data_IF_538073880020
#
_entry.id   IF_538073880020
#
_cell.length_a   1.000
_cell.length_b   1.000
_cell.length_c   1.000
_cell.angle_alpha   90.00
_cell.angle_beta   90.00
_cell.angle_gamma   90.00
#
_symmetry.space_group_name_H-M   'P 1'
#
loop_
_entity.id
_entity.type
_entity.pdbx_description
1 polymer ?
#
# COMPACT_ATOMS: atom_id res chain seq x y z
N UNK A 1 -62.81 -21.84 -15.21
CA UNK A 1 -61.59 -21.75 -14.76
C UNK A 1 -61.64 -20.38 -16.04
N UNK A 2 -61.16 -19.25 -15.43
CA UNK A 2 -61.09 -18.41 -16.80
C UNK A 2 -59.19 -18.64 -16.97
N UNK A 3 -58.96 -18.21 -17.68
CA UNK A 3 -57.38 -18.58 -18.74
C UNK A 3 -57.61 -17.14 -19.30
N UNK A 4 -55.98 -16.20 -19.11
CA UNK A 4 -56.27 -15.16 -20.07
C UNK A 4 -54.28 -15.67 -20.90
N UNK A 5 -54.83 -15.01 -22.13
CA UNK A 5 -54.04 -15.14 -23.00
C UNK A 5 -52.70 -14.53 -22.88
N UNK A 6 -51.62 -14.44 -22.74
CA UNK A 6 -50.36 -13.64 -22.48
C UNK A 6 -49.11 -14.26 -23.59
N UNK A 7 -48.32 -12.70 -23.77
CA UNK A 7 -47.39 -13.41 -24.84
C UNK A 7 -46.22 -13.76 -24.12
N UNK A 8 -45.24 -14.90 -24.97
CA UNK A 8 -44.12 -15.02 -24.46
C UNK A 8 -42.97 -13.88 -24.17
N UNK A 9 -42.66 -13.56 -23.74
CA UNK A 9 -41.50 -12.40 -23.88
C UNK A 9 -39.69 -12.82 -24.42
N UNK A 10 -39.81 -14.36 -24.53
CA UNK A 10 -38.70 -14.72 -25.19
C UNK A 10 -39.18 -15.05 -26.17
N UNK A 11 -40.28 -15.55 -27.25
CA UNK A 11 -40.43 -16.21 -28.38
C UNK A 11 -41.46 -15.36 -29.24
N UNK A 12 -42.67 -15.08 -27.98
CA UNK A 12 -44.03 -14.09 -28.87
C UNK A 12 -44.85 -14.91 -29.03
N UNK A 13 -44.67 -16.45 -28.22
CA UNK A 13 -45.66 -17.48 -28.60
C UNK A 13 -46.93 -16.90 -27.35
N UNK A 14 -48.05 -17.32 -27.66
CA UNK A 14 -48.82 -17.37 -26.88
C UNK A 14 -49.35 -18.35 -25.71
N UNK A 15 -49.65 -17.98 -24.62
CA UNK A 15 -49.34 -18.75 -23.38
C UNK A 15 -50.64 -18.33 -22.71
N UNK A 16 -51.80 -19.69 -22.77
CA UNK A 16 -52.86 -19.47 -21.49
C UNK A 16 -52.48 -19.59 -19.83
N UNK A 17 -52.33 -18.69 -19.22
CA UNK A 17 -52.27 -18.14 -17.74
C UNK A 17 -53.66 -18.68 -16.89
N UNK A 18 -53.75 -19.52 -16.30
CA UNK A 18 -54.68 -19.32 -15.05
C UNK A 18 -54.51 -17.80 -14.35
N UNK A 19 -55.57 -17.20 -14.19
CA UNK A 19 -55.42 -15.51 -13.48
C UNK A 19 -54.77 -15.48 -11.68
N UNK A 20 -55.12 -16.86 -11.18
CA UNK A 20 -53.84 -17.31 -10.20
C UNK A 20 -52.31 -17.02 -10.32
N UNK A 21 -51.84 -17.75 -11.48
CA UNK A 21 -50.99 -18.05 -11.62
C UNK A 21 -49.55 -17.41 -11.74
N UNK A 22 -48.59 -17.15 -10.74
CA UNK A 22 -47.85 -16.34 -10.58
C UNK A 22 -46.39 -16.44 -11.66
N UNK A 23 -46.41 -18.10 -12.05
CA UNK A 23 -45.33 -18.52 -12.92
C UNK A 23 -46.14 -19.80 -14.43
N UNK A 24 -45.17 -19.64 -15.17
CA UNK A 24 -45.73 -20.48 -16.36
C UNK A 24 -44.16 -20.89 -16.93
N UNK A 25 -44.55 -22.02 -18.24
CA UNK A 25 -43.37 -22.52 -18.77
C UNK A 25 -44.03 -22.00 -20.01
N UNK A 26 -43.10 -21.75 -21.27
CA UNK A 26 -43.68 -21.41 -22.45
C UNK A 26 -43.58 -22.69 -23.11
N UNK A 27 -44.59 -23.31 -23.68
CA UNK A 27 -45.06 -24.41 -24.35
C UNK A 27 -44.08 -24.54 -25.66
N UNK A 28 -43.61 -23.62 -26.35
CA UNK A 28 -42.96 -23.63 -27.74
C UNK A 28 -41.33 -23.43 -27.13
N UNK A 29 -41.20 -22.19 -26.52
CA UNK A 29 -39.71 -22.21 -26.14
C UNK A 29 -39.16 -23.07 -25.01
N UNK A 30 -40.05 -23.23 -24.06
CA UNK A 30 -39.21 -24.31 -23.03
C UNK A 30 -39.31 -23.02 -21.90
N UNK A 31 -39.32 -21.55 -21.91
CA UNK A 31 -38.67 -20.69 -20.93
C UNK A 31 -39.53 -20.67 -19.65
N UNK A 32 -39.19 -20.58 -18.33
CA UNK A 32 -39.91 -20.21 -17.40
C UNK A 32 -40.16 -18.97 -17.29
N UNK A 33 -41.33 -18.21 -17.03
CA UNK A 33 -41.50 -17.03 -17.09
C UNK A 33 -42.33 -16.45 -15.59
N UNK A 34 -41.99 -15.43 -15.00
CA UNK A 34 -42.60 -14.89 -13.99
C UNK A 34 -44.16 -13.95 -14.71
N UNK A 35 -44.94 -14.08 -14.17
CA UNK A 35 -46.12 -13.49 -14.85
C UNK A 35 -46.53 -12.16 -14.04
N UNK A 36 -46.34 -10.90 -14.69
CA UNK A 36 -46.61 -9.83 -13.90
C UNK A 36 -47.90 -9.01 -14.18
N UNK A 37 -48.50 -9.30 -13.11
CA UNK A 37 -50.27 -8.07 -13.04
C UNK A 37 -49.81 -6.75 -12.28
N UNK A 38 -50.08 -5.86 -13.62
CA UNK A 38 -50.38 -4.71 -13.05
C UNK A 38 -51.67 -3.64 -13.15
N UNK A 39 -52.01 -2.71 -12.89
CA UNK A 39 -53.12 -1.84 -13.22
C UNK A 39 -53.69 -2.25 -14.57
N UNK A 40 -52.78 -1.79 -15.26
CA UNK A 40 -52.80 -1.61 -16.90
C UNK A 40 -52.34 -2.72 -17.77
N UNK A 41 -51.75 -3.95 -17.21
CA UNK A 41 -50.90 -4.51 -18.05
C UNK A 41 -50.73 -5.78 -17.79
N UNK A 42 -50.93 -7.07 -18.14
CA UNK A 42 -50.28 -8.39 -17.51
C UNK A 42 -49.03 -8.51 -18.75
N UNK A 43 -48.01 -8.91 -18.16
CA UNK A 43 -46.87 -9.35 -18.85
C UNK A 43 -45.80 -10.39 -18.53
N UNK A 44 -44.98 -10.89 -19.14
CA UNK A 44 -43.95 -12.56 -18.61
C UNK A 44 -42.62 -11.58 -18.99
N UNK A 45 -41.82 -12.48 -17.90
CA UNK A 45 -40.37 -12.03 -17.35
C UNK A 45 -39.86 -13.41 -17.06
N UNK A 46 -38.65 -13.07 -17.91
CA UNK A 46 -37.88 -14.58 -17.78
C UNK A 46 -37.74 -14.30 -16.30
N UNK A 47 -37.55 -15.73 -16.39
CA UNK A 47 -36.88 -15.78 -14.66
C UNK A 47 -35.11 -16.30 -15.02
N UNK A 48 -35.15 -16.70 -15.50
CA UNK A 48 -33.30 -17.33 -16.07
C UNK A 48 -32.87 -16.07 -16.04
N UNK A 49 -33.22 -15.10 -16.73
CA UNK A 49 -32.10 -14.15 -17.00
C UNK A 49 -31.57 -13.43 -15.59
N UNK A 50 -32.37 -13.04 -14.60
CA UNK A 50 -32.01 -12.69 -13.28
C UNK A 50 -31.48 -13.40 -12.41
N UNK A 51 -31.30 -14.69 -12.43
CA UNK A 51 -30.60 -15.65 -11.87
C UNK A 51 -28.91 -15.19 -12.21
N UNK A 52 -28.72 -15.75 -13.22
CA UNK A 52 -27.96 -15.82 -14.50
C UNK A 52 -26.80 -14.40 -14.36
N UNK A 53 -27.85 -13.42 -13.99
CA UNK A 53 -27.00 -11.80 -13.79
C UNK A 53 -26.70 -11.87 -12.78
N UNK A 54 -27.16 -11.74 -11.82
CA UNK A 54 -26.56 -11.63 -10.14
C UNK A 54 -25.49 -12.43 -9.91
N UNK A 55 -25.42 -13.85 -10.30
CA UNK A 55 -24.49 -14.71 -10.13
C UNK A 55 -23.19 -14.26 -10.99
N UNK A 56 -23.17 -13.82 -12.58
CA UNK A 56 -22.19 -13.02 -13.13
C UNK A 56 -21.91 -11.74 -12.74
N UNK A 57 -23.06 -11.22 -11.70
CA UNK A 57 -22.54 -9.93 -11.00
C UNK A 57 -21.65 -9.74 -10.10
N UNK A 58 -21.93 -10.80 -9.17
CA UNK A 58 -21.24 -11.33 -7.61
C UNK A 58 -20.16 -11.81 -8.17
N UNK A 59 -19.65 -12.29 -8.93
CA UNK A 59 -18.38 -12.83 -9.37
C UNK A 59 -17.37 -11.81 -10.14
N UNK A 60 -17.93 -10.62 -10.67
CA UNK A 60 -17.51 -9.36 -11.22
C UNK A 60 -16.95 -8.99 -9.82
N UNK A 61 -17.99 -8.52 -8.91
CA UNK A 61 -18.11 -7.42 -7.83
C UNK A 61 -16.84 -8.27 -7.04
N UNK A 62 -16.40 -9.31 -6.67
CA UNK A 62 -15.83 -9.86 -5.65
C UNK A 62 -14.25 -9.72 -6.39
N UNK A 63 -14.34 -10.16 -7.54
CA UNK A 63 -12.83 -9.76 -9.13
C UNK A 63 -12.27 -8.19 -8.57
N UNK A 64 -12.99 -7.20 -8.55
CA UNK A 64 -13.16 -6.11 -8.32
C UNK A 64 -12.73 -5.73 -7.21
N UNK A 65 -13.34 -6.01 -6.39
CA UNK A 65 -13.13 -5.61 -5.08
C UNK A 65 -11.90 -5.94 -3.97
N UNK A 66 -11.29 -6.88 -4.85
CA UNK A 66 -9.72 -7.58 -4.79
C UNK A 66 -8.93 -6.72 -5.38
N UNK A 67 -8.89 -6.01 -6.50
CA UNK A 67 -8.10 -5.02 -6.89
C UNK A 67 -7.76 -4.07 -6.00
N UNK A 68 -9.38 -3.33 -5.56
CA UNK A 68 -9.37 -2.21 -4.97
C UNK A 68 -8.47 -1.97 -3.32
N UNK A 69 -8.20 -3.55 -2.98
CA UNK A 69 -7.48 -3.64 -1.56
C UNK A 69 -6.09 -3.43 -1.42
N UNK A 70 -5.52 -3.88 -3.05
CA UNK A 70 -4.26 -3.64 -3.13
C UNK A 70 -3.64 -2.14 -3.64
N UNK A 71 -4.46 -1.68 -4.35
CA UNK A 71 -4.37 -0.22 -4.60
C UNK A 71 -4.02 0.57 -3.51
N UNK A 72 -5.51 0.29 -2.10
CA UNK A 72 -5.58 1.11 -1.19
C UNK A 72 -4.30 1.04 -0.42
N UNK A 73 -3.86 -0.07 -0.45
CA UNK A 73 -2.11 -0.68 0.50
C UNK A 73 -1.25 0.08 -0.25
N UNK A 74 -1.26 0.11 -1.42
CA UNK A 74 0.21 1.20 -2.41
C UNK A 74 -0.25 2.36 -1.91
N UNK A 75 -1.37 2.97 -2.21
CA UNK A 75 -1.82 4.49 -1.49
C UNK A 75 -1.39 4.98 -0.19
N UNK A 76 -1.59 4.05 0.64
CA UNK A 76 -1.29 4.35 2.08
C UNK A 76 0.18 3.79 2.12
N UNK A 77 0.87 3.51 1.40
CA UNK A 77 2.09 3.37 1.63
C UNK A 77 3.07 4.39 1.08
N UNK A 78 2.40 4.84 0.36
CA UNK A 78 3.24 6.02 -0.53
C UNK A 78 2.84 7.33 0.12
N UNK A 79 2.03 7.43 0.90
CA UNK A 79 1.97 8.71 2.06
C UNK A 79 2.18 8.26 3.10
N UNK A 80 2.54 7.02 4.10
CA UNK A 80 3.45 7.01 5.08
C UNK A 80 5.06 6.82 4.90
N UNK A 81 5.73 6.90 3.40
CA UNK A 81 6.70 6.88 3.05
C UNK A 81 7.45 7.92 2.99
N UNK A 82 6.46 9.26 2.60
CA UNK A 82 6.72 10.45 2.66
C UNK A 82 7.46 11.15 4.08
N UNK A 83 6.98 10.22 5.12
CA UNK A 83 7.06 10.85 7.15
C UNK A 83 8.67 9.92 7.29
N UNK A 84 9.36 9.37 6.36
CA UNK A 84 10.55 8.15 6.74
C UNK A 84 11.75 9.35 5.70
N UNK A 85 11.00 9.55 4.57
CA UNK A 85 12.19 10.41 3.30
C UNK A 85 13.09 11.41 4.01
N UNK A 86 14.76 11.48 3.74
CA UNK A 86 15.07 12.51 4.28
C UNK A 86 15.39 13.39 3.07
N UNK A 87 15.00 14.70 3.04
CA UNK A 87 15.19 15.54 1.95
C UNK A 87 17.02 16.14 2.18
N UNK A 88 17.80 15.66 1.11
CA UNK A 88 19.26 15.72 0.96
C UNK A 88 19.54 17.64 0.41
N UNK A 89 20.46 18.29 0.32
CA UNK A 89 20.71 19.48 0.42
C UNK A 89 20.40 20.21 -1.13
N UNK A 90 20.16 18.99 -2.13
CA UNK A 90 19.33 19.62 -3.55
C UNK A 90 18.01 19.61 -3.43
N UNK A 91 17.32 19.11 -2.04
CA UNK A 91 15.99 18.76 -2.55
C UNK A 91 15.10 17.82 -2.43
N UNK A 92 16.25 17.02 -3.49
CA UNK A 92 15.72 15.76 -3.43
C UNK A 92 15.51 14.72 -2.47
N UNK A 93 14.02 14.09 -2.04
CA UNK A 93 13.22 13.07 -1.41
C UNK A 93 14.36 11.53 -1.57
N UNK A 94 15.07 11.24 -0.83
CA UNK A 94 15.96 9.78 -0.66
C UNK A 94 15.25 9.25 0.35
N UNK A 95 15.63 7.64 -0.12
CA UNK A 95 15.19 6.49 0.81
C UNK A 95 16.30 6.23 1.88
N UNK A 96 16.30 6.64 3.47
CA UNK A 96 17.28 6.54 4.10
C UNK A 96 18.14 4.84 4.11
N UNK A 97 19.59 5.20 3.72
CA UNK A 97 19.86 4.02 3.71
C UNK A 97 21.11 3.15 5.10
N UNK A 98 20.56 2.46 5.18
CA UNK A 98 21.51 1.64 6.53
C UNK A 98 22.85 2.02 6.16
N UNK A 99 23.15 1.43 5.01
CA UNK A 99 24.86 1.74 4.11
C UNK A 99 25.37 3.31 4.29
N UNK A 100 24.54 4.12 4.08
CA UNK A 100 25.45 5.46 3.94
C UNK A 100 25.33 5.84 6.13
N UNK A 101 24.65 5.39 6.39
CA UNK A 101 24.72 5.76 7.89
C UNK A 101 26.05 5.03 8.67
N UNK A 102 26.48 3.98 8.35
CA UNK A 102 27.62 3.19 8.91
C UNK A 102 28.95 3.73 8.80
N UNK A 103 28.81 3.83 6.61
CA UNK A 103 30.14 4.33 6.55
C UNK A 103 30.24 5.60 6.74
N UNK A 104 29.55 6.50 6.78
CA UNK A 104 29.37 7.64 7.69
C UNK A 104 29.90 7.93 8.79
N UNK A 105 29.25 7.24 9.80
CA UNK A 105 29.86 6.71 11.51
C UNK A 105 30.99 6.62 10.94
N UNK A 106 31.93 5.33 10.64
CA UNK A 106 33.08 4.59 10.18
C UNK A 106 34.39 6.23 10.27
N UNK A 107 33.87 6.72 9.08
CA UNK A 107 34.47 7.90 8.65
C UNK A 107 34.67 9.21 9.72
N UNK A 108 33.21 9.27 10.22
CA UNK A 108 33.60 10.47 11.38
C UNK A 108 34.24 9.81 12.76
N UNK A 109 34.47 8.63 12.99
CA UNK A 109 34.72 8.59 13.85
C UNK A 109 36.41 8.06 14.02
N UNK A 110 36.64 7.48 12.88
CA UNK A 110 38.01 7.69 12.13
C UNK A 110 38.87 9.44 11.86
N UNK A 111 38.34 9.46 11.29
CA UNK A 111 39.00 11.12 11.03
C UNK A 111 38.48 11.89 12.44
N UNK A 112 37.88 11.71 13.40
CA UNK A 112 38.02 12.35 14.42
C UNK A 112 39.16 11.70 14.94
N UNK A 113 39.02 10.35 15.35
CA UNK A 113 40.13 10.05 16.18
C UNK A 113 41.53 10.82 15.64
N UNK A 114 41.96 10.13 14.84
CA UNK A 114 43.46 11.02 13.86
C UNK A 114 43.29 12.72 14.34
N UNK A 115 42.05 13.31 13.81
CA UNK A 115 42.17 15.06 14.50
C UNK A 115 42.79 14.78 15.75
N UNK A 116 41.96 14.51 16.82
CA UNK A 116 42.14 14.90 17.46
C UNK A 116 43.83 14.13 17.97
N UNK A 117 43.98 12.96 18.00
CA UNK A 117 45.60 12.70 18.20
C UNK A 117 46.81 13.54 17.69
N UNK A 118 46.38 14.16 16.42
CA UNK A 118 47.53 15.76 15.77
C UNK A 118 47.18 16.40 16.61
N UNK A 119 45.72 17.21 17.25
CA UNK A 119 45.41 18.50 17.52
C UNK A 119 46.22 18.45 19.09
N UNK A 120 46.32 17.46 19.64
CA UNK A 120 46.77 16.89 21.20
C UNK A 120 48.33 16.79 21.01
N UNK A 121 49.12 16.87 19.83
CA UNK A 121 50.66 17.21 19.86
C UNK A 121 50.85 17.47 18.93
N UNK A 122 50.29 18.68 18.86
CA UNK A 122 50.55 20.29 18.13
C UNK A 122 50.09 20.86 19.14
N UNK A 123 49.18 20.92 19.78
CA UNK A 123 48.68 21.67 21.06
C UNK A 123 49.73 21.92 22.46
N UNK A 124 50.06 20.67 21.95
CA UNK A 124 51.41 20.47 23.14
C UNK A 124 52.63 21.58 23.30
N UNK A 125 53.06 21.81 21.47
CA UNK A 125 54.07 22.38 21.12
C UNK A 125 53.24 24.05 21.14
N UNK A 126 52.00 24.45 21.38
CA UNK A 126 51.86 25.84 21.25
C UNK A 126 51.87 26.51 23.01
N UNK A 127 51.73 25.40 23.75
CA UNK A 127 51.49 25.65 25.26
C UNK A 127 52.72 26.62 25.71
N UNK A 128 54.01 26.50 24.98
CA UNK A 128 55.20 26.86 25.41
C UNK A 128 55.27 28.19 24.37
N UNK A 129 54.52 28.83 23.77
CA UNK A 129 54.63 29.94 23.04
C UNK A 129 54.53 31.04 23.40
N UNK A 130 54.64 32.20 23.82
CA UNK A 130 54.30 33.45 24.34
C UNK A 130 53.28 33.98 23.53
N UNK A 131 51.96 34.45 23.74
CA UNK A 131 51.01 35.00 23.76
C UNK A 131 49.90 34.40 24.23
N UNK A 132 48.52 34.98 23.20
CA UNK A 132 47.23 33.73 23.15
C UNK A 132 47.19 32.64 22.86
N UNK A 133 48.25 32.21 22.37
CA UNK A 133 48.28 30.67 21.56
C UNK A 133 47.86 29.62 22.43
N UNK A 134 48.83 29.34 24.20
CA UNK A 134 48.20 28.56 25.32
C UNK A 134 46.23 27.98 25.02
N UNK A 135 45.66 29.34 24.88
CA UNK A 135 44.36 29.28 25.00
C UNK A 135 44.11 28.35 23.94
N UNK A 136 44.32 28.89 22.81
CA UNK A 136 44.13 27.99 20.96
C UNK A 136 44.38 26.53 21.24
N UNK A 137 45.69 26.17 21.96
CA UNK A 137 46.20 24.84 22.32
C UNK A 137 45.25 24.47 22.74
N UNK A 138 44.34 24.54 23.89
CA UNK A 138 43.29 23.94 24.58
C UNK A 138 41.90 24.07 23.98
N UNK A 139 41.86 24.90 23.43
CA UNK A 139 40.27 24.76 22.83
C UNK A 139 40.19 24.25 21.34
N UNK A 140 41.48 23.71 20.36
CA UNK A 140 41.22 22.67 19.57
C UNK A 140 41.29 21.42 19.46
N UNK A 141 41.66 20.61 20.58
CA UNK A 141 41.48 19.50 20.80
C UNK A 141 39.34 19.53 21.19
N UNK A 142 39.02 20.31 22.33
CA UNK A 142 37.93 20.31 22.74
C UNK A 142 36.75 20.12 21.22
N UNK A 143 37.17 20.80 20.37
CA UNK A 143 36.16 20.83 18.97
C UNK A 143 36.81 19.72 18.78
N UNK A 144 37.68 19.18 18.30
CA UNK A 144 37.29 17.47 17.72
C UNK A 144 36.66 16.69 19.01
N UNK A 145 36.45 16.98 20.26
CA UNK A 145 36.02 15.94 20.68
C UNK A 145 33.92 16.24 20.43
N UNK A 146 33.68 17.61 20.27
CA UNK A 146 32.27 18.06 19.98
C UNK A 146 32.01 17.43 18.61
N UNK A 147 33.00 17.99 17.64
CA UNK A 147 32.95 17.20 16.68
C UNK A 147 32.39 15.70 16.48
N UNK A 148 33.35 14.64 16.72
CA UNK A 148 32.93 13.27 17.18
C UNK A 148 32.14 13.07 17.91
N UNK A 149 31.90 13.92 18.69
CA UNK A 149 30.18 13.55 19.68
C UNK A 149 28.91 14.40 18.99
N UNK A 150 29.18 14.74 17.89
CA UNK A 150 27.90 15.45 16.96
C UNK A 150 27.68 14.50 15.74
N UNK A 151 28.98 14.05 15.57
CA UNK A 151 28.89 12.84 14.42
C UNK A 151 28.27 11.65 14.75
N UNK A 152 28.73 11.78 15.98
CA UNK A 152 28.10 10.05 16.43
C UNK A 152 26.39 10.31 16.92
N UNK A 153 26.07 11.36 17.48
CA UNK A 153 24.78 11.82 17.38
C UNK A 153 23.81 11.89 16.09
N UNK A 154 24.77 12.39 15.01
CA UNK A 154 24.09 12.17 13.35
C UNK A 154 23.83 11.10 13.42
N UNK A 155 25.05 10.05 13.14
CA UNK A 155 24.63 9.24 12.82
C UNK A 155 23.83 7.71 13.45
N UNK A 156 23.42 8.31 14.81
CA UNK A 156 22.53 7.23 15.52
C UNK A 156 21.17 7.99 15.47
N UNK A 157 21.35 8.96 15.08
CA UNK A 157 19.97 9.65 14.24
C UNK A 157 19.34 8.99 13.17
N UNK A 158 20.42 9.12 12.12
CA UNK A 158 19.45 8.53 10.81
C UNK A 158 19.52 6.80 10.53
N UNK A 159 20.54 6.56 11.65
CA UNK A 159 20.40 4.91 11.87
C UNK A 159 19.08 4.44 12.41
N UNK A 160 18.68 4.97 13.14
CA UNK A 160 17.14 4.95 13.66
C UNK A 160 16.04 5.64 12.74
N UNK A 161 16.33 6.48 11.99
CA UNK A 161 15.17 6.81 10.81
C UNK A 161 15.14 5.18 9.99
N UNK A 162 16.12 5.07 9.62
CA UNK A 162 16.68 3.95 8.29
C UNK A 162 15.90 2.71 9.02
N UNK A 163 15.84 2.40 10.04
CA UNK A 163 15.47 1.19 11.00
C UNK A 163 13.68 1.31 10.61
N UNK A 164 13.29 2.71 11.02
CA UNK A 164 12.07 2.89 11.16
C UNK A 164 11.28 2.43 9.78
N UNK A 165 12.32 3.23 8.87
CA UNK A 165 11.79 3.12 7.65
C UNK A 165 11.76 1.34 6.60
N UNK A 166 12.60 0.63 7.41
CA UNK A 166 12.96 -0.80 6.77
C UNK A 166 11.58 -1.44 7.51
N UNK A 167 11.96 -1.27 9.03
CA UNK A 167 10.38 -2.37 9.94
C UNK A 167 8.85 -1.88 9.13
N UNK A 168 8.90 -0.61 8.37
CA UNK A 168 7.31 0.05 7.75
C UNK A 168 7.28 -0.86 7.06
N UNK A 169 8.64 -1.20 5.60
CA UNK A 169 8.58 -1.27 4.44
C UNK A 169 8.16 -2.58 4.11
N UNK A 170 9.21 -3.52 5.36
CA UNK A 170 9.02 -5.02 5.59
C UNK A 170 6.88 -5.37 6.09
N UNK A 171 6.58 -4.37 6.81
CA UNK A 171 5.21 -4.70 7.28
C UNK A 171 4.30 -4.56 5.46
N UNK A 172 4.45 -3.52 4.91
CA UNK A 172 3.66 -3.31 3.67
C UNK A 172 3.87 -4.77 2.11
N UNK A 173 5.53 -4.79 2.59
CA UNK A 173 5.84 -6.36 1.66
C UNK A 173 5.42 -7.15 2.22
N UNK A 174 4.92 -7.90 3.62
CA UNK A 174 4.13 -8.51 4.21
C UNK A 174 2.81 -8.57 4.15
N UNK A 175 1.91 -7.58 3.95
CA UNK A 175 0.48 -7.57 3.70
C UNK A 175 0.23 -7.81 2.10
N UNK A 176 1.02 -6.90 1.10
CA UNK A 176 1.40 -7.07 0.15
C UNK A 176 1.65 -8.86 -0.84
N UNK A 177 2.22 -9.38 -0.09
CA UNK A 177 2.15 -10.91 -0.28
C UNK A 177 1.34 -11.45 -0.20
N UNK A 178 0.53 -11.30 1.15
CA UNK A 178 -0.74 -12.23 2.14
C UNK A 178 -1.91 -11.94 0.98
N UNK A 179 -2.02 -10.26 0.20
CA UNK A 179 -2.93 -10.16 -0.46
C UNK A 179 -2.69 -11.05 -2.17
N UNK A 180 -1.92 -10.98 -1.96
CA UNK A 180 -1.14 -11.48 -3.69
C UNK A 180 -1.54 -13.10 -3.57
N UNK A 181 -1.29 -13.98 -2.40
CA UNK A 181 -1.67 -15.26 -2.42
C UNK A 181 -3.10 -15.77 -1.56
N UNK A 182 -3.74 -14.79 -2.08
CA UNK A 182 -5.50 -15.23 -1.38
C UNK A 182 -5.88 -14.95 -3.13
N UNK A 183 -5.34 -13.73 -3.92
CA UNK A 183 -5.89 -13.78 -5.15
C UNK A 183 -5.26 -14.69 -5.96
N UNK A 184 -4.34 -15.53 -5.64
CA UNK A 184 -3.70 -16.59 -6.45
C UNK A 184 -4.62 -17.90 -6.09
N UNK A 185 -5.29 -18.41 -4.88
CA UNK A 185 -5.78 -19.30 -4.47
C UNK A 185 -7.62 -19.12 -4.46
N UNK A 186 -7.86 -17.72 -5.20
CA UNK A 186 -8.96 -17.56 -5.64
C UNK A 186 -9.10 -18.02 -7.04
N UNK A 187 -8.20 -17.80 -7.55
CA UNK A 187 -8.14 -18.17 -9.13
C UNK A 187 -8.24 -19.70 -8.96
N UNK A 188 -7.57 -20.67 -8.57
CA UNK A 188 -7.50 -21.65 -8.50
C UNK A 188 -8.94 -22.05 -8.44
N UNK A 189 -9.83 -21.47 -7.48
CA UNK A 189 -10.93 -22.54 -6.63
C UNK A 189 -12.24 -21.98 -8.15
N UNK A 190 -11.57 -21.77 -9.14
CA UNK A 190 -12.93 -21.65 -10.76
C UNK A 190 -12.32 -22.06 -11.41
N UNK A 191 -10.95 -23.13 -11.81
CA UNK A 191 -11.11 -23.98 -12.42
C UNK A 191 -11.53 -25.23 -12.32
#
# INVERSE_FOLDING_TARGET
MSTEAISCNQCGAGIDVPESAKYATCRHCGSRLAIKRTLTATYSELLEELEQRTDRLEDRVDALAHGSELEELDRAWERQRGQYMITNKQGIAEVPTKTGSTIGGVVIAGFGTIWTLVACGIGGAFQAAPGPFPIVGLLFPLFGVVFVAGGIAMTMHSYRQAERYERAYNRYLQKRKSILEQQGKIGEDWD
#
